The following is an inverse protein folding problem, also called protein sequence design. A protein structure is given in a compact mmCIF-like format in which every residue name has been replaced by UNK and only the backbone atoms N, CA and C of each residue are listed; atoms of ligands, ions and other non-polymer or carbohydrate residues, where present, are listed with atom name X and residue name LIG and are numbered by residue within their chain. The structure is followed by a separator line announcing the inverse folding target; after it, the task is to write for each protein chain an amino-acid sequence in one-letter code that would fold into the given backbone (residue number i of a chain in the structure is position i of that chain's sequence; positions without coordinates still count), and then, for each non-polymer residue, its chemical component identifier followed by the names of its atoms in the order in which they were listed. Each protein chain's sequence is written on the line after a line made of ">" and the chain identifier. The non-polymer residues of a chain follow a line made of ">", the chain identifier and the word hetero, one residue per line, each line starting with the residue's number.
data_IF_132087581058
#
_entry.id   IF_132087581058
#
_cell.length_a   1.000
_cell.length_b   1.000
_cell.length_c   1.000
_cell.angle_alpha   90.00
_cell.angle_beta   90.00
_cell.angle_gamma   90.00
#
_symmetry.space_group_name_H-M   'P 1'
#
loop_
_entity.id
_entity.type
_entity.pdbx_description
1 polymer ?
#
# COMPACT_ATOMS: atom_id res chain seq x y z
N UNK A 1 -6.91 -33.33 8.76
CA UNK A 1 -6.54 -31.90 9.21
C UNK A 1 -6.40 -30.83 8.02
N UNK A 2 -7.26 -30.42 7.42
CA UNK A 2 -7.44 -29.41 6.20
C UNK A 2 -6.24 -29.14 5.70
N UNK A 3 -5.83 -29.23 4.47
CA UNK A 3 -4.96 -28.42 3.62
C UNK A 3 -5.09 -27.15 2.92
N UNK A 4 -6.49 -27.25 2.81
CA UNK A 4 -7.08 -25.80 2.37
C UNK A 4 -6.09 -24.77 2.50
N UNK A 5 -6.31 -24.21 4.01
CA UNK A 5 -5.51 -22.69 4.27
C UNK A 5 -4.24 -22.90 4.16
N UNK A 6 -3.60 -23.61 4.35
CA UNK A 6 -1.89 -23.24 3.91
C UNK A 6 -2.00 -23.40 2.40
N UNK A 7 -2.99 -24.11 1.45
CA UNK A 7 -2.76 -23.62 -0.03
C UNK A 7 -2.85 -22.37 -0.48
N UNK A 8 -4.11 -22.25 0.27
CA UNK A 8 -4.79 -20.25 0.38
C UNK A 8 -3.68 -19.32 0.62
N UNK A 9 -3.10 -19.78 1.80
CA UNK A 9 -1.86 -19.03 2.24
C UNK A 9 -0.64 -18.50 0.88
N UNK A 10 -0.25 -20.01 0.22
CA UNK A 10 0.70 -20.30 -0.36
C UNK A 10 0.48 -19.26 -2.01
N UNK A 11 -0.65 -19.85 -2.12
CA UNK A 11 -1.55 -19.02 -3.86
C UNK A 11 -1.35 -17.31 -3.57
N UNK A 12 -1.72 -16.70 -2.20
CA UNK A 12 -1.56 -15.62 -1.87
C UNK A 12 -0.07 -14.90 -1.95
N UNK A 13 0.79 -15.55 -1.44
CA UNK A 13 1.95 -15.39 -1.47
C UNK A 13 2.77 -15.53 -2.67
N UNK A 14 2.99 -16.41 -3.40
CA UNK A 14 2.75 -16.04 -4.63
C UNK A 14 2.55 -15.45 -5.39
N UNK A 15 1.05 -15.02 -5.57
CA UNK A 15 0.61 -13.83 -6.39
C UNK A 15 1.47 -12.49 -5.93
N UNK A 16 1.40 -12.35 -4.80
CA UNK A 16 2.08 -10.80 -4.87
C UNK A 16 3.21 -10.75 -4.46
N UNK A 17 3.91 -11.53 -4.59
CA UNK A 17 5.08 -11.93 -4.75
C UNK A 17 5.56 -11.78 -5.85
N UNK A 18 4.85 -12.17 -7.46
CA UNK A 18 5.10 -11.82 -8.43
C UNK A 18 5.02 -10.10 -9.24
N UNK A 19 4.23 -9.64 -7.80
CA UNK A 19 3.55 -8.32 -8.56
C UNK A 19 5.31 -7.21 -8.64
N UNK A 20 5.01 -6.59 -9.50
CA UNK A 20 5.72 -5.49 -9.92
C UNK A 20 5.83 -4.08 -9.24
N UNK A 21 6.46 -3.46 -9.08
CA UNK A 21 6.42 -2.55 -8.13
C UNK A 21 5.72 -1.05 -8.65
N UNK A 22 4.04 -0.84 -8.71
CA UNK A 22 3.38 -0.43 -8.38
C UNK A 22 2.12 0.19 -7.54
N UNK A 23 2.60 0.56 -6.73
CA UNK A 23 1.78 1.16 -5.60
C UNK A 23 0.48 0.76 -5.28
N UNK A 24 0.16 2.46 -6.30
CA UNK A 24 -1.16 2.78 -6.43
C UNK A 24 -2.40 1.39 -7.43
N UNK A 25 -1.54 0.74 -8.08
CA UNK A 25 -2.43 -0.13 -8.23
C UNK A 25 -2.50 -1.50 -7.70
N UNK A 26 -1.80 -1.62 -7.09
CA UNK A 26 -1.84 -2.95 -6.27
C UNK A 26 -2.68 -3.12 -4.85
N UNK A 27 -2.34 -1.62 -3.76
CA UNK A 27 -2.62 -1.53 -2.59
C UNK A 27 -4.22 -2.23 -1.87
N UNK A 28 -4.97 -1.55 -2.90
CA UNK A 28 -6.55 -2.19 -2.90
C UNK A 28 -6.83 -3.50 -3.30
N UNK A 29 -6.64 -3.60 -4.17
CA UNK A 29 -6.84 -5.20 -4.50
C UNK A 29 -5.79 -6.27 -3.74
N UNK A 30 -4.95 -5.99 -3.12
CA UNK A 30 -3.54 -6.46 -2.32
C UNK A 30 -4.81 -6.68 -0.86
N UNK A 31 -4.73 -5.35 -0.21
CA UNK A 31 -5.34 -5.38 0.71
C UNK A 31 -6.83 -5.84 0.89
N UNK A 32 -7.92 -5.94 -0.03
CA UNK A 32 -9.41 -6.77 -0.33
C UNK A 32 -8.99 -8.28 -0.36
N UNK A 33 -7.96 -9.03 -1.02
CA UNK A 33 -7.30 -10.17 -0.80
C UNK A 33 -6.72 -10.62 0.08
N UNK A 34 -6.40 -9.78 0.93
CA UNK A 34 -6.06 -10.11 2.54
C UNK A 34 -6.88 -10.14 3.66
N UNK A 35 -7.93 -9.59 3.19
CA UNK A 35 -9.38 -9.24 4.17
C UNK A 35 -9.64 -10.85 3.89
N UNK A 36 -10.08 -11.14 2.65
CA UNK A 36 -10.78 -12.51 2.48
C UNK A 36 -10.18 -13.68 3.03
N UNK A 37 -8.74 -13.49 2.42
CA UNK A 37 -7.67 -14.73 3.42
C UNK A 37 -8.04 -14.71 4.78
N UNK A 38 -7.77 -13.48 5.46
CA UNK A 38 -7.81 -13.36 6.88
C UNK A 38 -9.34 -14.26 7.51
N UNK A 39 -10.30 -13.76 6.70
CA UNK A 39 -11.87 -14.45 6.98
C UNK A 39 -12.61 -13.08 7.73
N UNK A 40 -12.04 -11.72 7.60
CA UNK A 40 -12.04 -10.25 7.94
C UNK A 40 -13.06 -9.64 7.34
N UNK A 41 -13.78 -8.12 7.66
CA UNK A 41 -14.57 -7.73 7.14
C UNK A 41 -13.64 -6.73 6.21
N UNK A 42 -14.37 -7.13 5.00
CA UNK A 42 -13.76 -6.27 3.44
C UNK A 42 -13.70 -4.50 3.87
N UNK A 43 -12.98 -3.73 3.43
CA UNK A 43 -13.42 -2.10 3.10
C UNK A 43 -14.75 -1.85 2.17
N UNK A 44 -15.63 -1.12 2.98
CA UNK A 44 -16.88 -0.87 2.63
C UNK A 44 -16.61 0.21 1.03
N UNK A 45 -17.05 0.11 -0.46
CA UNK A 45 -17.58 1.32 -1.18
C UNK A 45 -17.76 2.31 -1.14
N UNK A 46 -16.50 3.43 -1.13
CA UNK A 46 -16.92 4.76 -1.63
C UNK A 46 -18.13 5.02 -1.76
N UNK A 47 -19.04 6.03 -1.03
CA UNK A 47 -20.71 6.92 -1.04
C UNK A 47 -19.90 8.48 -1.09
N UNK A 48 -21.12 8.77 -1.07
CA UNK A 48 -21.11 10.51 -1.66
C UNK A 48 -21.03 10.65 -0.05
N UNK A 49 -21.42 10.31 1.02
CA UNK A 49 -21.09 10.43 2.57
C UNK A 49 -20.09 9.91 3.06
N UNK A 50 -18.86 10.53 2.63
CA UNK A 50 -17.65 10.30 2.71
C UNK A 50 -17.23 10.46 4.52
N UNK A 51 -17.43 11.47 4.97
CA UNK A 51 -17.29 11.48 6.58
C UNK A 51 -18.22 10.50 7.33
N UNK A 52 -19.25 9.72 6.91
CA UNK A 52 -19.68 8.48 7.45
C UNK A 52 -19.39 7.56 7.21
N UNK A 53 -18.23 7.26 6.53
CA UNK A 53 -17.32 5.88 6.11
C UNK A 53 -16.61 5.68 7.01
N UNK A 54 -16.68 4.25 7.89
CA UNK A 54 -16.24 4.01 9.39
C UNK A 54 -15.33 2.98 8.49
N UNK A 55 -14.73 2.10 7.07
CA UNK A 55 -14.04 1.66 7.01
C UNK A 55 -14.28 1.36 5.68
N UNK A 56 -13.37 2.19 5.12
CA UNK A 56 -13.17 3.02 3.52
C UNK A 56 -11.55 2.77 2.58
N UNK A 57 -11.66 2.68 1.46
CA UNK A 57 -10.11 3.43 0.55
C UNK A 57 -10.19 4.46 0.18
N UNK A 58 -8.83 5.57 0.60
CA UNK A 58 -9.25 6.73 -0.47
C UNK A 58 -9.91 7.92 0.42
N UNK A 59 -9.76 7.46 2.20
CA UNK A 59 -10.62 8.74 3.33
C UNK A 59 -10.62 10.23 2.84
N UNK A 60 -10.91 11.34 2.37
CA UNK A 60 -10.33 12.51 2.58
C UNK A 60 -10.08 12.97 3.63
N UNK A 61 -9.58 13.75 4.24
CA UNK A 61 -9.52 14.31 5.34
C UNK A 61 -8.69 15.55 5.24
N UNK A 62 -10.14 16.95 5.30
CA UNK A 62 -10.21 18.28 5.02
C UNK A 62 -9.02 19.18 5.74
N UNK A 63 -7.62 19.24 5.64
CA UNK A 63 -7.12 20.50 6.66
C UNK A 63 -7.30 21.81 6.78
N UNK A 64 -7.47 22.84 7.04
CA UNK A 64 -7.89 24.02 7.32
C UNK A 64 -6.96 24.63 8.00
N UNK A 65 -6.42 25.75 7.35
CA UNK A 65 -5.00 26.75 7.94
C UNK A 65 -5.42 27.32 8.96
N UNK A 66 -6.41 28.03 8.66
CA UNK A 66 -7.37 28.54 10.10
C UNK A 66 -7.02 30.48 9.21
N UNK A 67 -6.24 30.57 8.18
CA UNK A 67 -6.64 31.52 7.43
C UNK A 67 -7.32 31.44 6.41
N UNK A 68 -8.08 30.62 6.18
CA UNK A 68 -9.30 30.86 5.04
C UNK A 68 -8.79 29.77 4.03
N UNK A 69 -7.72 28.85 4.02
CA UNK A 69 -7.30 27.72 3.01
C UNK A 69 -7.41 26.68 3.83
N UNK A 70 -8.13 25.87 2.56
CA UNK A 70 -8.59 24.78 2.95
C UNK A 70 -7.61 23.50 1.85
N UNK A 71 -7.33 22.44 2.15
CA UNK A 71 -6.47 21.32 1.64
C UNK A 71 -6.92 19.84 2.40
N UNK A 72 -7.25 18.96 0.87
CA UNK A 72 -7.99 17.72 0.94
C UNK A 72 -6.24 17.02 0.53
N UNK A 73 -6.28 15.60 2.00
CA UNK A 73 -5.29 15.13 1.93
C UNK A 73 -6.43 13.51 1.81
N UNK A 74 -5.53 12.52 1.54
CA UNK A 74 -6.47 11.06 1.63
C UNK A 74 -5.68 9.80 2.35
N UNK A 75 -6.26 9.35 3.01
CA UNK A 75 -5.65 8.02 3.66
C UNK A 75 -6.02 6.85 2.69
N UNK A 76 -5.08 6.14 2.68
CA UNK A 76 -5.15 4.74 1.68
C UNK A 76 -6.16 3.84 1.98
N UNK A 77 -6.35 3.33 3.18
CA UNK A 77 -7.51 2.97 3.78
C UNK A 77 -7.18 2.95 5.33
N UNK A 78 -8.72 3.17 5.65
CA UNK A 78 -9.32 3.92 7.20
C UNK A 78 -10.25 2.91 7.77
N UNK A 79 -10.28 2.22 8.83
CA UNK A 79 -11.07 1.61 9.93
C UNK A 79 -10.93 2.32 11.14
N UNK A 80 -12.29 3.24 11.40
CA UNK A 80 -12.48 3.79 12.34
C UNK A 80 -12.28 3.14 14.00
N UNK A 81 -11.75 4.26 14.49
CA UNK A 81 -10.96 3.63 16.31
C UNK A 81 -9.98 2.52 15.75
N UNK A 82 -9.59 1.88 15.14
CA UNK A 82 -8.88 0.49 14.75
C UNK A 82 -7.55 1.12 13.67
N UNK A 83 -7.46 1.70 13.06
CA UNK A 83 -6.51 2.39 11.88
C UNK A 83 -6.10 3.13 10.91
N UNK A 84 -5.40 4.19 10.90
CA UNK A 84 -4.88 4.54 9.37
C UNK A 84 -3.93 3.95 9.02
N UNK A 85 -4.21 3.38 7.73
CA UNK A 85 -2.88 2.80 6.92
C UNK A 85 -2.45 3.75 5.53
N UNK A 86 -1.40 3.46 5.36
CA UNK A 86 -0.75 4.61 4.43
C UNK A 86 0.07 3.17 3.58
N UNK A 87 -0.20 3.12 2.54
CA UNK A 87 0.81 2.03 1.61
C UNK A 87 1.85 2.54 0.95
N UNK A 88 2.81 1.30 1.00
CA UNK A 88 4.08 1.55 0.38
C UNK A 88 4.14 0.51 -0.16
N UNK A 89 4.86 0.19 -1.80
CA UNK A 89 5.18 -1.02 -2.47
C UNK A 89 6.50 -0.36 -2.98
N UNK A 90 7.65 -0.96 -1.90
CA UNK A 90 8.98 -0.90 -2.77
C UNK A 90 9.26 -1.98 -3.56
N UNK A 91 10.46 -1.93 -4.56
CA UNK A 91 11.20 -3.21 -5.22
C UNK A 91 12.32 -3.79 -4.84
N UNK A 92 12.69 -4.91 -4.84
CA UNK A 92 14.08 -5.86 -4.77
C UNK A 92 15.36 -4.96 -5.27
N UNK A 93 16.32 -5.57 -4.56
CA UNK A 93 17.49 -5.12 -5.02
C UNK A 93 17.62 -5.68 -6.51
N UNK A 94 17.82 -5.48 -7.87
CA UNK A 94 17.91 -5.96 -8.54
C UNK A 94 19.15 -6.83 -8.82
N UNK A 95 19.43 -8.22 -9.51
CA UNK A 95 20.09 -8.51 -9.55
C UNK A 95 20.77 -8.64 -10.80
N UNK A 96 22.67 -8.54 -11.12
CA UNK A 96 23.13 -8.45 -12.25
C UNK A 96 22.81 -9.83 -13.23
N UNK A 97 22.38 -9.74 -14.22
CA UNK A 97 21.74 -10.85 -15.54
C UNK A 97 23.27 -10.90 -15.97
N UNK A 98 22.99 -12.33 -16.45
CA UNK A 98 23.92 -12.92 -17.17
C UNK A 98 24.22 -12.15 -18.49
N UNK A 99 23.13 -11.46 -19.08
CA UNK A 99 22.62 -10.82 -19.78
C UNK A 99 23.51 -9.12 -19.67
N UNK A 100 23.37 -8.88 -18.36
CA UNK A 100 24.17 -7.48 -18.42
C UNK A 100 25.68 -7.71 -17.90
N UNK A 101 25.98 -8.89 -17.49
CA UNK A 101 27.46 -9.25 -17.73
C UNK A 101 28.12 -9.68 -18.78
N UNK A 102 27.24 -9.99 -19.78
CA UNK A 102 28.31 -9.83 -21.34
C UNK A 102 27.64 -8.29 -22.07
N UNK A 103 27.48 -7.32 -21.27
CA UNK A 103 27.07 -5.70 -22.21
C UNK A 103 25.77 -5.65 -22.90
N UNK A 104 24.83 -6.49 -22.29
CA UNK A 104 23.44 -6.02 -22.96
C UNK A 104 23.10 -4.85 -21.65
N UNK A 105 22.28 -3.77 -22.52
CA UNK A 105 21.94 -2.76 -21.38
C UNK A 105 20.74 -3.21 -20.63
N UNK A 106 20.69 -3.04 -19.06
CA UNK A 106 19.69 -3.20 -18.37
C UNK A 106 18.22 -2.22 -18.53
N UNK A 107 17.22 -3.43 -18.64
CA UNK A 107 16.12 -2.97 -19.04
C UNK A 107 15.67 -1.96 -17.62
N UNK A 108 14.87 -0.75 -17.77
CA UNK A 108 14.47 0.20 -16.87
C UNK A 108 13.55 -0.62 -16.23
N UNK A 109 13.54 -0.96 -14.89
CA UNK A 109 12.28 -1.45 -13.99
C UNK A 109 12.00 0.00 -13.06
N UNK A 110 10.33 -0.68 -12.48
CA UNK A 110 10.08 0.43 -11.73
C UNK A 110 10.28 -0.13 -10.24
N UNK A 111 10.92 1.13 -9.46
CA UNK A 111 11.45 0.55 -8.56
C UNK A 111 10.02 1.34 -7.34
N UNK A 112 9.03 1.37 -7.82
CA UNK A 112 7.48 1.62 -6.65
C UNK A 112 8.47 3.24 -6.23
N UNK A 113 7.93 2.69 -4.78
CA UNK A 113 8.70 3.71 -3.91
C UNK A 113 9.84 3.87 -3.74
N UNK A 114 10.82 3.11 -3.60
CA UNK A 114 12.00 2.73 -3.48
C UNK A 114 12.78 1.36 -3.40
N UNK A 115 13.53 0.99 -3.69
CA UNK A 115 14.39 -0.05 -3.33
C UNK A 115 14.36 -0.12 -1.91
N UNK A 116 13.56 -1.78 -1.43
CA UNK A 116 13.62 -2.33 -0.02
C UNK A 116 15.20 -2.64 0.85
N UNK A 117 15.89 -2.14 1.80
CA UNK A 117 16.78 -2.41 2.52
C UNK A 117 18.03 -1.41 2.12
N UNK A 118 17.54 -0.08 1.42
CA UNK A 118 18.24 1.43 1.61
C UNK A 118 17.64 2.67 2.38
N UNK A 119 18.45 3.43 2.58
CA UNK A 119 18.43 4.58 3.23
C UNK A 119 17.09 5.60 3.01
N UNK A 120 16.56 5.25 1.53
CA UNK A 120 15.58 6.20 1.03
C UNK A 120 14.23 5.02 1.20
N UNK A 121 14.50 3.98 1.19
CA UNK A 121 12.70 2.91 1.69
C UNK A 121 12.79 3.30 3.28
N UNK A 122 13.74 3.49 4.15
CA UNK A 122 13.57 3.83 5.32
C UNK A 122 12.73 5.22 5.57
N UNK A 123 13.19 6.04 4.76
CA UNK A 123 13.10 7.59 4.59
C UNK A 123 10.78 7.51 4.32
N UNK A 124 10.92 7.10 2.88
CA UNK A 124 10.01 7.22 2.25
C UNK A 124 9.03 6.19 3.80
N UNK A 125 9.03 5.35 4.28
CA UNK A 125 8.47 4.57 4.95
C UNK A 125 8.11 5.58 6.50
N UNK A 126 9.58 5.98 6.84
CA UNK A 126 8.68 7.58 7.82
C UNK A 126 8.40 8.54 7.43
N UNK A 127 8.18 9.00 6.51
CA UNK A 127 7.19 9.88 6.00
C UNK A 127 5.43 9.24 5.73
N UNK A 128 5.34 7.91 5.30
CA UNK A 128 4.07 7.16 5.32
C UNK A 128 3.83 7.07 6.97
N UNK A 129 4.47 6.91 8.09
CA UNK A 129 3.81 6.81 9.26
C UNK A 129 3.63 8.51 9.65
N UNK A 130 4.33 9.26 9.34
CA UNK A 130 4.08 10.55 9.57
C UNK A 130 2.83 11.15 9.25
N UNK A 131 2.69 11.07 7.99
CA UNK A 131 1.28 11.17 6.88
C UNK A 131 -0.10 10.26 7.87
N UNK A 132 0.40 9.23 8.34
CA UNK A 132 -1.15 8.77 9.23
C UNK A 132 -1.03 9.11 10.36
N UNK A 133 -0.08 9.71 10.86
CA UNK A 133 -0.42 10.64 12.11
C UNK A 133 -0.79 11.80 12.07
N UNK A 134 -0.36 12.16 11.03
CA UNK A 134 -1.09 13.83 11.05
C UNK A 134 -2.75 13.35 10.38
N UNK A 135 -3.03 12.36 9.89
CA UNK A 135 -4.34 12.37 9.75
C UNK A 135 -5.28 11.27 10.53
N UNK A 136 -4.95 11.85 11.75
CA UNK A 136 -5.45 10.70 13.00
C UNK A 136 -6.16 12.44 13.63
N UNK A 137 -6.31 13.72 13.31
CA UNK A 137 -6.66 15.12 13.55
C UNK A 137 -7.31 15.49 12.45
#
# INVERSE_FOLDING_TARGET
>A
MSLAPTLAIQNFIARWKASGASERANYQLFLTELCELLGVEKPMPATDKVHEANYTFERPVVFDDGEGRTSTNFIDLYKKDCFVLEAKQGADKATITEAELLGAERAKTKTGTATRDTRTWDREMKKAKEQALRLLF
#
